data_IF_223150400952
#
_entry.id   IF_223150400952
#
_cell.length_a   1.000
_cell.length_b   1.000
_cell.length_c   1.000
_cell.angle_alpha   90.00
_cell.angle_beta   90.00
_cell.angle_gamma   90.00
#
_symmetry.space_group_name_H-M   'P 1'
#
loop_
_entity.id
_entity.type
_entity.pdbx_description
1 polymer ?
#
# COMPACT_ATOMS: atom_id res chain seq x y z
N UNK A 1 42.44 56.21 -37.76
CA UNK A 1 41.66 54.85 -38.22
C UNK A 1 40.77 55.63 -38.69
N UNK A 2 39.81 55.19 -40.05
CA UNK A 2 38.76 55.85 -40.39
C UNK A 2 37.67 55.09 -40.03
N UNK A 3 36.78 55.27 -39.31
CA UNK A 3 34.85 54.83 -39.25
C UNK A 3 34.89 54.20 -40.80
N UNK A 4 34.67 53.05 -40.98
CA UNK A 4 34.12 52.53 -42.31
C UNK A 4 32.39 52.92 -42.07
N UNK A 5 31.68 53.88 -42.63
CA UNK A 5 30.57 54.72 -42.61
C UNK A 5 29.50 53.61 -43.19
N UNK A 6 29.13 52.63 -42.06
CA UNK A 6 27.90 51.72 -42.71
C UNK A 6 26.70 52.51 -42.40
N UNK A 7 25.76 52.45 -43.57
CA UNK A 7 24.74 52.94 -42.99
C UNK A 7 23.70 51.85 -42.13
N UNK A 8 23.08 52.72 -41.73
CA UNK A 8 22.45 52.47 -39.98
C UNK A 8 21.50 51.56 -40.24
N UNK A 9 20.97 50.74 -41.27
CA UNK A 9 20.16 49.33 -41.19
C UNK A 9 20.64 48.43 -40.85
N UNK A 10 19.20 47.14 -40.46
CA UNK A 10 19.45 46.43 -40.45
C UNK A 10 19.79 45.27 -41.67
N UNK A 11 19.34 45.84 -42.70
CA UNK A 11 19.45 45.50 -44.34
C UNK A 11 20.98 45.43 -44.95
N UNK A 12 21.27 46.70 -44.26
CA UNK A 12 22.81 47.06 -44.47
C UNK A 12 23.66 45.82 -44.11
N UNK A 13 23.52 45.78 -42.86
CA UNK A 13 23.92 44.47 -41.60
C UNK A 13 24.18 42.97 -42.91
N UNK A 14 23.28 42.51 -43.27
CA UNK A 14 22.83 41.71 -43.45
C UNK A 14 23.27 41.32 -44.99
N UNK A 15 23.02 42.81 -46.49
CA UNK A 15 24.33 42.93 -47.00
C UNK A 15 25.37 42.86 -47.04
N UNK A 16 26.08 43.67 -46.62
CA UNK A 16 27.31 43.41 -45.86
C UNK A 16 28.20 42.05 -45.37
N UNK A 17 27.44 41.21 -44.81
CA UNK A 17 27.98 40.14 -44.08
C UNK A 17 27.48 38.99 -45.71
N UNK A 18 26.90 39.27 -46.50
CA UNK A 18 26.71 38.46 -47.44
C UNK A 18 25.50 37.41 -47.59
N UNK A 19 24.50 38.04 -46.19
CA UNK A 19 23.53 37.24 -45.83
C UNK A 19 22.29 38.11 -46.27
N UNK A 20 21.13 36.78 -47.27
CA UNK A 20 20.38 37.32 -47.79
C UNK A 20 18.88 38.00 -46.75
N UNK A 21 18.47 38.98 -47.33
CA UNK A 21 17.25 40.03 -46.54
C UNK A 21 16.81 38.75 -45.18
N UNK A 22 16.12 37.21 -45.99
CA UNK A 22 15.53 36.71 -45.31
C UNK A 22 16.02 35.67 -44.11
N UNK A 23 17.46 35.01 -44.56
CA UNK A 23 18.47 34.80 -44.11
C UNK A 23 18.58 35.52 -42.72
N UNK A 24 18.94 36.53 -43.10
CA UNK A 24 18.85 37.52 -41.67
C UNK A 24 18.12 38.07 -40.94
N UNK A 25 16.95 37.97 -41.45
CA UNK A 25 16.01 38.52 -40.21
C UNK A 25 15.71 37.13 -39.52
N UNK A 26 15.97 35.51 -40.35
CA UNK A 26 15.63 34.13 -39.68
C UNK A 26 16.72 34.20 -38.84
N UNK A 27 18.06 34.60 -38.46
CA UNK A 27 19.20 34.76 -37.65
C UNK A 27 18.78 35.65 -36.35
N UNK A 28 18.20 36.45 -36.60
CA UNK A 28 18.03 37.54 -35.55
C UNK A 28 16.61 37.09 -34.65
N UNK A 29 15.74 36.44 -35.34
CA UNK A 29 14.63 35.73 -34.88
C UNK A 29 14.50 34.11 -34.21
N UNK A 30 15.91 33.46 -34.19
CA UNK A 30 16.28 32.40 -33.99
C UNK A 30 16.37 32.40 -32.17
N UNK A 31 16.53 33.27 -31.52
CA UNK A 31 16.49 33.13 -30.33
C UNK A 31 15.15 33.42 -29.37
N UNK A 32 14.39 33.48 -29.85
CA UNK A 32 13.10 33.55 -29.48
C UNK A 32 12.07 32.32 -29.95
N UNK A 33 11.97 31.15 -29.02
CA UNK A 33 11.08 29.85 -29.46
C UNK A 33 9.83 30.32 -29.52
N UNK A 34 8.85 30.40 -30.92
CA UNK A 34 7.60 30.67 -31.04
C UNK A 34 6.34 30.13 -30.82
N UNK A 35 5.86 30.59 -29.47
CA UNK A 35 5.25 29.42 -28.34
C UNK A 35 4.03 30.14 -27.70
N UNK A 36 3.24 29.96 -27.67
CA UNK A 36 1.81 30.42 -26.74
C UNK A 36 2.63 30.82 -25.28
N UNK A 37 3.22 31.50 -24.70
CA UNK A 37 2.99 32.00 -23.57
C UNK A 37 2.75 30.92 -22.37
N UNK A 38 3.64 30.53 -21.75
CA UNK A 38 3.33 29.76 -20.69
C UNK A 38 1.61 29.99 -19.46
N UNK A 39 0.89 29.38 -19.36
CA UNK A 39 -0.18 30.32 -18.16
C UNK A 39 0.21 30.41 -17.27
N UNK A 40 1.53 29.41 -16.83
CA UNK A 40 1.85 29.48 -15.57
C UNK A 40 3.50 29.83 -15.08
N UNK A 41 3.50 30.45 -14.88
CA UNK A 41 5.65 31.54 -14.47
C UNK A 41 6.32 30.58 -13.82
N UNK A 42 7.48 30.54 -13.81
CA UNK A 42 8.28 29.69 -12.89
C UNK A 42 8.39 30.43 -11.57
N UNK A 43 8.01 31.67 -11.43
CA UNK A 43 8.02 32.17 -10.06
C UNK A 43 6.74 31.25 -9.53
N UNK A 44 5.72 31.34 -10.10
CA UNK A 44 4.41 30.58 -9.70
C UNK A 44 4.21 29.47 -9.12
N UNK A 45 5.20 28.62 -9.85
CA UNK A 45 5.59 27.09 -9.38
C UNK A 45 6.43 27.33 -8.36
N UNK A 46 7.14 27.83 -8.19
CA UNK A 46 8.39 28.02 -6.88
C UNK A 46 7.36 28.56 -5.58
N UNK A 47 6.19 29.63 -5.89
CA UNK A 47 5.52 29.94 -4.63
C UNK A 47 4.80 28.31 -4.49
N UNK A 48 3.91 27.96 -5.09
CA UNK A 48 3.31 26.67 -5.19
C UNK A 48 4.61 25.71 -4.59
N UNK A 49 5.61 25.46 -4.71
CA UNK A 49 6.71 24.45 -4.06
C UNK A 49 7.20 25.17 -2.66
N UNK A 50 6.72 26.40 -2.39
CA UNK A 50 7.35 26.84 -0.82
C UNK A 50 6.06 26.61 -0.33
N UNK A 51 4.76 26.85 -0.74
CA UNK A 51 3.61 26.16 0.06
C UNK A 51 3.59 24.85 0.62
N UNK A 52 3.84 24.07 -0.37
CA UNK A 52 4.07 22.97 0.09
C UNK A 52 5.10 21.99 1.22
N UNK A 53 6.53 23.12 1.18
CA UNK A 53 7.49 22.26 2.10
C UNK A 53 6.91 23.23 2.88
N UNK A 54 6.54 24.85 3.41
CA UNK A 54 6.18 25.29 5.09
C UNK A 54 5.04 24.38 5.17
N UNK A 55 4.12 24.65 4.81
CA UNK A 55 2.96 23.95 5.30
C UNK A 55 2.80 22.55 5.42
N UNK A 56 3.51 21.76 4.38
CA UNK A 56 3.91 19.98 4.75
C UNK A 56 2.71 19.32 4.37
N UNK A 57 2.22 19.12 5.62
CA UNK A 57 0.96 17.87 5.33
C UNK A 57 -0.45 18.60 5.33
N UNK A 58 -0.34 20.18 5.93
CA UNK A 58 -1.68 20.66 5.08
C UNK A 58 -1.49 21.23 3.27
N UNK A 59 -0.59 22.09 3.06
CA UNK A 59 -0.45 21.93 1.84
C UNK A 59 -0.41 20.73 0.53
N UNK A 60 -0.28 19.35 1.73
CA UNK A 60 -0.26 18.46 0.32
C UNK A 60 -1.61 18.03 0.28
N UNK A 61 -2.27 18.18 1.27
CA UNK A 61 -3.83 17.58 0.64
C UNK A 61 -4.40 18.45 -0.17
N UNK A 62 -3.93 20.24 -0.32
CA UNK A 62 -5.20 20.93 -1.27
C UNK A 62 -5.02 19.91 -3.03
N UNK A 63 -5.90 20.30 -3.67
CA UNK A 63 -5.91 19.74 -5.06
C UNK A 63 -4.94 20.90 -5.35
N UNK A 64 -4.75 21.25 -6.81
CA UNK A 64 -3.94 21.63 -7.88
C UNK A 64 -4.51 22.90 -7.88
N UNK A 65 -6.19 22.88 -7.97
CA UNK A 65 -6.54 23.72 -7.88
C UNK A 65 -6.64 25.43 -6.80
N UNK A 66 -7.03 24.01 -5.84
CA UNK A 66 -6.40 24.89 -4.45
C UNK A 66 -5.16 25.47 -4.40
N UNK A 67 -4.28 24.24 -4.56
CA UNK A 67 -2.56 24.90 -4.63
C UNK A 67 -2.58 25.96 -5.27
N UNK A 68 -3.25 26.45 -6.24
CA UNK A 68 -3.19 27.16 -7.41
C UNK A 68 -3.73 28.55 -6.69
N UNK A 69 -4.71 28.60 -6.10
CA UNK A 69 -5.57 29.42 -5.38
C UNK A 69 -4.99 30.19 -4.14
N UNK A 70 -4.06 29.26 -3.38
CA UNK A 70 -3.31 29.81 -2.46
C UNK A 70 -2.00 30.47 -2.61
N UNK A 71 -1.08 30.13 -4.01
CA UNK A 71 -0.34 30.71 -5.06
C UNK A 71 -0.79 31.62 -6.07
N UNK A 72 -1.65 32.59 -5.55
CA UNK A 72 -2.59 33.70 -6.25
C UNK A 72 -2.60 33.34 -7.71
N UNK A 73 -3.19 32.23 -8.17
CA UNK A 73 -3.24 31.61 -9.29
C UNK A 73 -4.70 31.61 -9.63
N UNK A 74 -5.57 32.02 -10.24
CA UNK A 74 -6.67 32.22 -10.38
C UNK A 74 -7.37 31.75 -11.95
N UNK A 75 -8.46 31.02 -12.62
CA UNK A 75 -8.94 31.20 -13.50
C UNK A 75 -8.29 29.46 -14.23
N UNK A 76 -7.44 28.79 -13.83
CA UNK A 76 -6.72 27.81 -14.64
C UNK A 76 -7.17 26.76 -14.11
N UNK A 77 -7.17 26.03 -15.08
CA UNK A 77 -7.55 24.29 -15.02
C UNK A 77 -6.71 23.34 -14.16
N UNK A 78 -7.06 22.60 -12.88
CA UNK A 78 -6.08 22.03 -12.14
C UNK A 78 -5.23 21.32 -12.78
N UNK A 79 -5.46 20.48 -14.52
CA UNK A 79 -4.62 19.75 -14.67
C UNK A 79 -3.25 20.40 -15.93
N UNK A 80 -3.42 21.50 -16.16
CA UNK A 80 -2.15 22.78 -16.15
C UNK A 80 -1.49 22.72 -15.02
N UNK A 81 -2.13 23.02 -13.77
CA UNK A 81 -1.26 23.11 -12.85
C UNK A 81 -0.34 21.94 -12.24
N UNK A 82 -1.19 21.18 -12.85
CA UNK A 82 -0.47 19.47 -12.55
C UNK A 82 0.74 19.32 -13.38
N UNK A 83 0.29 20.00 -14.72
CA UNK A 83 1.86 19.31 -15.76
C UNK A 83 2.98 20.59 -15.53
N UNK A 84 2.76 21.59 -14.81
CA UNK A 84 3.37 22.72 -14.73
C UNK A 84 4.51 22.61 -13.62
N UNK A 85 3.69 21.77 -12.50
CA UNK A 85 4.47 21.25 -11.58
C UNK A 85 5.11 20.15 -11.81
N UNK A 86 4.56 18.83 -12.50
CA UNK A 86 5.20 17.90 -12.79
C UNK A 86 6.66 18.54 -13.99
N UNK A 87 6.25 19.06 -14.59
CA UNK A 87 7.37 18.90 -15.95
C UNK A 87 8.48 19.73 -15.28
N UNK A 88 8.38 20.98 -14.16
CA UNK A 88 9.59 21.47 -14.29
C UNK A 88 10.02 21.09 -13.31
N UNK A 89 9.18 21.05 -11.98
CA UNK A 89 10.07 20.44 -10.45
C UNK A 89 9.90 18.82 -10.22
N UNK A 90 8.97 18.02 -11.23
CA UNK A 90 8.56 16.96 -10.38
C UNK A 90 8.14 16.16 -9.69
N UNK A 91 6.77 17.08 -9.09
CA UNK A 91 5.34 17.17 -8.63
C UNK A 91 4.29 16.28 -9.17
N UNK A 92 4.25 15.10 -8.45
CA UNK A 92 2.76 14.40 -8.78
C UNK A 92 2.05 14.10 -7.23
N UNK A 93 0.41 14.41 -7.65
CA UNK A 93 -0.66 14.09 -6.90
C UNK A 93 -0.50 12.59 -6.64
N UNK A 94 -0.17 12.20 -5.52
CA UNK A 94 -0.19 10.47 -5.06
C UNK A 94 -1.49 10.45 -4.02
N UNK A 95 -2.54 9.30 -4.06
CA UNK A 95 -3.18 8.67 -3.25
C UNK A 95 -2.06 8.71 -1.81
N UNK A 96 -2.83 9.28 -0.52
CA UNK A 96 -1.96 8.74 0.40
C UNK A 96 -2.52 7.24 0.73
N UNK A 97 -1.15 6.66 0.93
CA UNK A 97 -1.25 5.07 1.40
C UNK A 97 -1.51 5.34 2.42
N UNK A 98 -2.71 4.05 2.66
CA UNK A 98 -3.89 4.16 3.64
C UNK A 98 -2.80 3.24 4.62
N UNK A 99 -2.05 3.33 5.51
CA UNK A 99 -1.51 2.91 6.47
C UNK A 99 -2.40 3.16 7.86
N UNK A 100 -2.63 2.10 8.44
CA UNK A 100 -3.57 1.72 9.27
C UNK A 100 -2.26 2.49 10.83
N UNK A 101 -2.73 3.76 11.61
CA UNK A 101 -1.91 4.26 12.34
C UNK A 101 -1.80 3.35 14.02
N UNK A 102 -0.77 3.24 13.52
CA UNK A 102 0.00 2.00 15.20
C UNK A 102 0.38 2.84 16.40
N UNK A 103 -0.08 3.08 17.30
CA UNK A 103 0.73 3.75 18.81
C UNK A 103 2.19 3.37 18.84
N UNK A 104 2.73 3.97 19.46
CA UNK A 104 4.27 4.08 20.01
C UNK A 104 4.32 2.37 20.67
N UNK A 105 3.55 2.33 22.03
CA UNK A 105 3.66 1.35 22.35
C UNK A 105 3.53 -0.16 21.51
N UNK A 106 2.36 -0.10 20.74
CA UNK A 106 2.37 -0.95 19.95
C UNK A 106 3.61 -1.54 18.55
N UNK A 107 3.80 -0.37 18.38
CA UNK A 107 5.07 -0.61 17.39
C UNK A 107 6.08 -0.91 17.93
N UNK A 108 6.55 -0.84 18.94
CA UNK A 108 7.76 -1.56 20.06
C UNK A 108 7.36 -3.00 20.50
N UNK A 109 6.08 -3.11 20.52
CA UNK A 109 5.58 -4.39 20.86
C UNK A 109 5.78 -5.55 19.65
N UNK A 110 5.48 -4.67 18.98
CA UNK A 110 5.77 -4.97 16.82
C UNK A 110 6.98 -5.39 16.47
N UNK A 111 7.88 -4.37 16.62
CA UNK A 111 9.43 -4.69 16.23
C UNK A 111 10.07 -5.66 17.49
N UNK A 112 9.78 -5.76 18.80
CA UNK A 112 10.38 -6.85 19.37
C UNK A 112 9.97 -8.55 19.08
N UNK A 113 8.69 -8.42 19.44
CA UNK A 113 7.97 -9.50 18.41
C UNK A 113 8.67 -10.06 17.23
N UNK A 114 8.70 -9.26 15.84
CA UNK A 114 9.59 -9.12 14.87
C UNK A 114 10.66 -10.08 15.01
N UNK A 115 11.30 -9.09 15.79
CA UNK A 115 13.44 -9.72 16.22
C UNK A 115 12.97 -10.96 16.40
N UNK A 116 11.96 -11.33 17.35
CA UNK A 116 12.59 -12.72 18.26
C UNK A 116 11.69 -13.67 17.36
N UNK A 117 10.82 -13.50 16.80
CA UNK A 117 10.30 -14.35 15.06
C UNK A 117 11.03 -14.48 14.00
N UNK A 118 12.05 -13.38 13.68
CA UNK A 118 12.80 -13.78 13.04
C UNK A 118 14.23 -14.23 13.59
N UNK A 119 14.89 -14.00 14.42
CA UNK A 119 15.84 -15.11 14.81
C UNK A 119 15.39 -16.43 15.11
N UNK A 120 14.22 -16.74 15.27
CA UNK A 120 13.63 -18.62 15.36
C UNK A 120 13.33 -18.73 14.12
N UNK A 121 13.01 -17.89 13.12
CA UNK A 121 12.93 -18.55 11.24
C UNK A 121 13.02 -17.45 10.88
N UNK A 122 14.56 -17.96 10.39
CA UNK A 122 15.14 -16.71 9.64
C UNK A 122 15.32 -16.67 8.12
N UNK A 123 14.82 -18.14 7.65
CA UNK A 123 14.85 -18.57 6.33
C UNK A 123 13.70 -18.99 5.80
N UNK A 124 12.99 -18.50 4.52
CA UNK A 124 11.72 -18.85 3.92
C UNK A 124 11.42 -19.98 4.29
N UNK A 125 12.52 -21.24 3.95
CA UNK A 125 12.17 -22.34 4.03
C UNK A 125 11.67 -23.24 5.65
N UNK A 126 12.13 -21.92 6.71
CA UNK A 126 11.72 -22.40 7.66
C UNK A 126 10.15 -21.98 8.73
N UNK A 127 9.21 -21.36 7.10
CA UNK A 127 7.92 -21.07 7.62
C UNK A 127 7.10 -21.94 6.23
N UNK A 128 7.91 -22.36 5.43
CA UNK A 128 7.22 -23.52 4.13
C UNK A 128 6.44 -24.66 4.90
N UNK A 129 5.42 -24.35 4.63
CA UNK A 129 4.59 -26.04 4.82
C UNK A 129 3.46 -26.31 4.09
N UNK A 130 3.90 -26.12 2.89
CA UNK A 130 2.95 -26.46 1.48
C UNK A 130 1.59 -26.76 1.71
N UNK A 131 0.57 -26.37 2.96
CA UNK A 131 -0.32 -26.37 3.15
C UNK A 131 -1.73 -25.48 2.44
N UNK A 132 -2.48 -25.91 2.41
CA UNK A 132 -4.17 -25.55 2.09
C UNK A 132 -5.27 -26.17 2.69
N UNK A 133 -6.21 -25.26 3.38
CA UNK A 133 -7.21 -26.19 3.96
C UNK A 133 -8.34 -25.88 3.03
N UNK A 134 -9.16 -26.66 3.01
CA UNK A 134 -10.93 -26.12 2.55
C UNK A 134 -11.29 -24.84 3.87
N UNK A 135 -12.33 -23.96 3.25
CA UNK A 135 -12.73 -23.15 3.90
C UNK A 135 -13.74 -23.62 4.00
N UNK A 136 -13.47 -23.41 5.82
CA UNK A 136 -14.71 -23.97 6.77
C UNK A 136 -15.39 -22.32 7.18
N UNK A 137 -16.61 -22.69 7.21
CA UNK A 137 -18.27 -21.98 7.29
C UNK A 137 -18.31 -22.06 9.07
N UNK A 138 -18.84 -21.19 9.82
CA UNK A 138 -19.39 -21.84 11.08
C UNK A 138 -20.39 -20.89 11.39
N UNK A 139 -21.35 -21.18 11.99
CA UNK A 139 -22.73 -20.34 12.86
C UNK A 139 -22.63 -19.65 14.10
N UNK A 140 -22.96 -18.37 14.71
CA UNK A 140 -22.62 -18.21 15.86
C UNK A 140 -24.57 -18.13 16.60
N UNK A 141 -24.89 -18.71 17.06
CA UNK A 141 -26.06 -18.77 17.30
C UNK A 141 -26.10 -18.06 18.32
N UNK A 142 -25.34 -17.83 19.33
CA UNK A 142 -25.03 -17.09 20.45
C UNK A 142 -25.11 -15.72 20.23
N UNK A 143 -24.83 -14.88 19.73
CA UNK A 143 -25.47 -13.83 19.17
C UNK A 143 -25.62 -13.37 17.68
N UNK A 144 -25.66 -11.89 17.31
CA UNK A 144 -26.43 -11.12 16.23
C UNK A 144 -25.29 -10.38 14.99
N UNK A 145 -24.15 -10.34 16.46
CA UNK A 145 -22.81 -9.75 15.43
C UNK A 145 -21.91 -10.97 14.75
N UNK A 146 -22.30 -12.00 14.73
CA UNK A 146 -21.60 -13.45 14.10
C UNK A 146 -20.30 -13.34 15.14
N UNK A 147 -19.72 -12.42 16.23
CA UNK A 147 -18.76 -12.49 17.30
C UNK A 147 -18.21 -14.27 17.55
N UNK A 148 -17.64 -14.81 17.22
CA UNK A 148 -17.09 -16.20 17.12
C UNK A 148 -16.88 -15.91 18.68
N UNK A 149 -17.21 -16.99 19.60
CA UNK A 149 -17.35 -17.47 21.05
C UNK A 149 -16.24 -18.34 21.39
N UNK A 150 -15.53 -18.49 22.91
CA UNK A 150 -15.12 -19.56 22.68
C UNK A 150 -15.54 -20.63 22.41
N UNK A 151 -16.92 -20.92 23.00
CA UNK A 151 -17.41 -22.19 22.70
C UNK A 151 -18.01 -22.92 21.74
N UNK A 152 -18.14 -21.66 20.65
CA UNK A 152 -18.17 -21.78 19.45
C UNK A 152 -16.97 -22.33 18.47
N UNK A 153 -16.05 -21.97 19.16
CA UNK A 153 -14.61 -22.39 18.70
C UNK A 153 -14.35 -23.23 18.64
N UNK A 154 -14.79 -23.89 19.97
CA UNK A 154 -14.33 -25.13 20.41
C UNK A 154 -14.93 -26.10 19.50
N UNK A 155 -16.23 -26.13 19.49
CA UNK A 155 -17.31 -26.68 19.14
C UNK A 155 -17.24 -27.04 17.50
N UNK A 156 -16.98 -26.03 16.62
CA UNK A 156 -17.58 -25.86 15.40
C UNK A 156 -15.94 -25.62 14.70
N UNK A 157 -14.63 -25.22 15.24
CA UNK A 157 -13.24 -25.48 14.75
C UNK A 157 -12.39 -26.16 15.35
N UNK A 158 -11.77 -26.20 16.55
CA UNK A 158 -11.36 -27.08 17.15
C UNK A 158 -11.55 -28.59 17.14
N UNK A 159 -12.66 -28.96 17.28
CA UNK A 159 -13.20 -30.21 17.73
C UNK A 159 -13.75 -31.17 16.16
N UNK A 160 -14.13 -30.21 15.35
CA UNK A 160 -14.10 -30.96 13.81
C UNK A 160 -13.19 -30.59 13.20
N UNK A 161 -12.52 -29.86 13.20
CA UNK A 161 -11.51 -29.43 11.84
C UNK A 161 -10.28 -29.43 12.47
N UNK A 162 -9.82 -29.01 13.61
CA UNK A 162 -8.19 -29.25 14.20
C UNK A 162 -7.82 -30.85 14.65
N UNK A 163 -8.89 -31.31 15.59
CA UNK A 163 -8.33 -32.23 16.28
C UNK A 163 -8.02 -33.56 15.32
N UNK A 164 -8.81 -33.91 14.25
CA UNK A 164 -8.25 -35.00 13.48
C UNK A 164 -7.14 -34.57 12.99
N UNK A 165 -6.28 -33.67 12.55
CA UNK A 165 -5.16 -33.67 12.36
C UNK A 165 -4.40 -34.20 13.59
N UNK A 166 -4.71 -33.83 14.74
CA UNK A 166 -3.72 -33.86 15.65
C UNK A 166 -3.93 -35.89 15.78
N UNK A 167 -5.02 -35.88 15.60
CA UNK A 167 -5.57 -37.68 16.40
C UNK A 167 -4.82 -38.28 15.18
N UNK A 168 -4.36 -37.60 13.76
CA UNK A 168 -3.76 -38.81 12.85
C UNK A 168 -2.27 -38.46 12.83
N UNK A 169 -2.04 -37.79 13.91
CA UNK A 169 -0.38 -37.53 14.40
C UNK A 169 0.61 -36.38 13.58
N UNK A 170 -0.28 -35.90 12.55
CA UNK A 170 0.58 -34.62 12.11
C UNK A 170 0.70 -33.32 12.98
N UNK A 171 2.15 -33.28 12.59
CA UNK A 171 3.01 -32.21 13.39
C UNK A 171 2.66 -30.78 12.82
N UNK A 172 2.21 -29.53 13.59
CA UNK A 172 1.87 -28.49 13.40
C UNK A 172 2.05 -27.61 14.12
N UNK A 173 1.88 -26.07 14.07
CA UNK A 173 1.81 -24.81 14.88
C UNK A 173 0.61 -24.23 14.41
N UNK A 174 -0.16 -23.97 14.92
CA UNK A 174 -1.13 -23.04 14.80
C UNK A 174 -1.43 -21.75 15.09
N UNK A 175 -1.05 -21.06 14.04
CA UNK A 175 -1.01 -19.09 14.89
C UNK A 175 -2.57 -18.91 14.59
N UNK A 176 -2.64 -18.03 15.08
CA UNK A 176 -3.86 -17.02 15.55
C UNK A 176 -3.71 -15.83 15.76
N UNK A 177 -4.89 -14.69 15.67
CA UNK A 177 -4.94 -13.52 15.97
C UNK A 177 -5.40 -13.57 17.38
N UNK A 178 -5.02 -12.25 18.28
CA UNK A 178 -5.83 -12.15 19.80
C UNK A 178 -7.34 -11.99 19.56
N UNK A 179 -7.97 -12.77 18.61
CA UNK A 179 -9.63 -12.60 18.98
C UNK A 179 -9.55 -13.07 20.47
N UNK A 180 -11.14 -12.54 20.57
CA UNK A 180 -11.49 -12.99 21.81
C UNK A 180 -11.94 -14.38 21.84
N UNK A 181 -12.68 -14.90 20.74
CA UNK A 181 -12.64 -16.57 20.26
C UNK A 181 -11.77 -17.43 20.73
N UNK A 182 -10.64 -17.02 19.98
CA UNK A 182 -9.15 -17.85 20.18
C UNK A 182 -8.93 -17.83 21.76
N UNK A 183 -8.98 -17.06 22.69
CA UNK A 183 -8.95 -17.50 24.08
C UNK A 183 -7.44 -16.84 24.49
N UNK A 184 -6.87 -15.24 24.32
CA UNK A 184 -5.61 -14.71 24.19
C UNK A 184 -5.68 -14.52 26.03
N UNK A 185 -6.27 -15.17 27.06
CA UNK A 185 -6.59 -14.76 28.16
C UNK A 185 -5.68 -15.97 28.82
N UNK A 186 -5.23 -15.70 30.07
CA UNK A 186 -4.26 -16.43 30.93
C UNK A 186 -5.00 -17.76 31.44
N UNK A 187 -6.37 -17.80 31.52
CA UNK A 187 -6.81 -19.01 31.95
C UNK A 187 -8.51 -18.88 31.06
N UNK A 188 -8.76 -20.00 30.36
CA UNK A 188 -10.37 -19.82 29.54
C UNK A 188 -10.13 -21.65 28.66
N UNK A 189 -11.83 -22.14 28.65
CA UNK A 189 -11.72 -22.90 27.91
C UNK A 189 -11.14 -23.25 26.92
N UNK A 190 -10.76 -22.99 25.99
CA UNK A 190 -10.09 -22.67 24.54
C UNK A 190 -8.47 -23.17 24.67
N UNK A 191 -7.73 -22.39 26.07
CA UNK A 191 -6.22 -22.51 26.55
C UNK A 191 -6.14 -24.18 27.14
N UNK A 192 -7.22 -24.41 27.93
CA UNK A 192 -7.57 -25.71 28.40
C UNK A 192 -7.72 -26.84 27.39
N UNK A 193 -8.37 -26.20 26.69
CA UNK A 193 -8.46 -27.34 25.54
C UNK A 193 -7.47 -27.69 24.45
N UNK A 194 -6.27 -26.70 23.92
CA UNK A 194 -4.83 -26.45 23.49
C UNK A 194 -3.82 -27.37 24.31
N UNK A 195 -3.82 -26.68 25.35
CA UNK A 195 -3.43 -28.18 26.57
C UNK A 195 -3.35 -29.31 26.40
N UNK A 196 -4.76 -30.23 26.55
CA UNK A 196 -5.44 -31.44 26.96
C UNK A 196 -4.73 -32.24 25.46
N UNK A 197 -4.90 -31.37 24.53
CA UNK A 197 -4.79 -31.93 22.78
C UNK A 197 -2.80 -31.94 22.53
N UNK A 198 -2.31 -31.26 23.33
CA UNK A 198 -1.13 -30.52 23.04
C UNK A 198 -0.74 -30.15 21.69
N UNK A 199 -1.75 -29.35 21.58
CA UNK A 199 -1.84 -28.40 19.95
C UNK A 199 -0.92 -27.75 20.15
N UNK A 200 0.04 -27.50 19.81
CA UNK A 200 1.44 -26.21 19.66
C UNK A 200 0.64 -24.99 19.08
N UNK A 201 0.67 -23.88 19.38
CA UNK A 201 -0.10 -22.81 19.39
C UNK A 201 1.13 -21.40 19.67
N UNK A 202 0.91 -20.44 18.42
CA UNK A 202 0.98 -19.08 19.32
C UNK A 202 0.17 -18.03 18.14
N UNK A 203 0.20 -16.95 19.11
CA UNK A 203 -0.84 -15.74 18.80
C UNK A 203 0.02 -14.75 18.31
N UNK A 204 0.09 -14.00 16.70
CA UNK A 204 0.74 -13.12 16.15
C UNK A 204 0.31 -12.24 16.88
N UNK A 205 1.26 -10.79 16.66
CA UNK A 205 1.37 -9.43 16.84
C UNK A 205 0.21 -9.11 16.87
N UNK A 206 -0.45 -8.10 17.80
CA UNK A 206 -1.47 -7.62 18.04
C UNK A 206 -1.83 -6.29 16.95
N UNK A 207 -2.83 -6.08 16.48
CA UNK A 207 -3.09 -5.48 15.20
C UNK A 207 -2.02 -5.52 14.07
N UNK A 208 -1.76 -6.43 13.94
CA UNK A 208 -0.47 -6.32 12.65
C UNK A 208 -0.98 -7.28 11.87
N UNK A 209 -2.18 -6.79 10.44
CA UNK A 209 -2.21 -7.73 9.49
C UNK A 209 -0.94 -8.20 8.43
N UNK A 210 -0.31 -7.07 8.61
CA UNK A 210 1.21 -7.13 7.51
C UNK A 210 1.58 -8.13 8.20
N UNK A 211 1.60 -8.44 9.47
CA UNK A 211 2.29 -9.78 9.37
C UNK A 211 1.68 -11.46 9.55
N UNK A 212 0.41 -11.24 8.84
CA UNK A 212 -0.33 -12.11 9.17
C UNK A 212 -0.70 -12.87 7.49
N UNK A 213 0.37 -13.57 6.72
CA UNK A 213 0.13 -14.41 5.36
C UNK A 213 -0.94 -14.59 5.34
N UNK A 214 -2.46 -14.94 5.81
CA UNK A 214 -3.75 -15.22 5.78
C UNK A 214 -4.64 -14.46 4.91
N UNK A 215 -4.07 -12.65 5.49
CA UNK A 215 -4.86 -11.50 4.89
C UNK A 215 -4.30 -10.90 3.39
N UNK A 216 -3.25 -11.55 3.34
CA UNK A 216 -2.74 -11.53 1.80
C UNK A 216 -3.97 -12.96 1.34
N UNK A 217 -3.79 -13.87 1.16
CA UNK A 217 -4.78 -14.86 1.30
C UNK A 217 -6.03 -14.25 0.67
N UNK A 218 -6.97 -13.73 1.92
CA UNK A 218 -7.67 -13.47 1.47
C UNK A 218 -8.17 -12.15 0.48
N UNK A 219 -7.60 -11.94 -0.59
CA UNK A 219 -7.69 -11.36 -1.13
C UNK A 219 -8.36 -11.18 -2.17
N UNK A 220 -7.56 -12.70 -2.68
CA UNK A 220 -8.28 -13.36 -4.01
C UNK A 220 -9.44 -13.67 -4.28
N UNK A 221 -10.39 -14.60 -3.08
CA UNK A 221 -11.77 -14.42 -3.21
C UNK A 221 -12.75 -13.60 -2.47
N UNK A 222 -12.21 -12.68 -2.05
CA UNK A 222 -12.72 -11.26 -1.37
C UNK A 222 -12.79 -10.43 -3.30
N UNK A 223 -11.85 -10.33 -3.86
CA UNK A 223 -12.29 -9.96 -5.14
C UNK A 223 -12.77 -10.66 -5.81
N UNK A 224 -12.99 -11.96 -6.05
CA UNK A 224 -13.74 -12.71 -6.55
C UNK A 224 -15.09 -13.01 -6.25
N UNK A 225 -15.43 -12.83 -5.42
CA UNK A 225 -16.60 -12.17 -4.60
C UNK A 225 -17.54 -10.68 -5.41
N UNK A 226 -16.25 -10.20 -5.26
CA UNK A 226 -16.88 -8.87 -5.99
C UNK A 226 -17.21 -8.72 -7.12
N UNK A 227 -16.78 -9.74 -8.29
CA UNK A 227 -16.93 -9.56 -9.51
C UNK A 227 -18.01 -10.15 -10.02
N UNK A 228 -19.16 -10.61 -8.93
CA UNK A 228 -20.55 -11.20 -9.05
C UNK A 228 -21.30 -10.42 -8.29
N UNK A 229 -22.71 -9.67 -8.97
CA UNK A 229 -23.73 -9.66 -7.97
C UNK A 229 -24.64 -10.73 -7.06
N UNK A 230 -24.66 -10.61 -6.17
CA UNK A 230 -25.25 -11.53 -4.84
C UNK A 230 -26.10 -11.17 -3.67
N UNK A 231 -27.24 -11.63 -3.31
CA UNK A 231 -28.16 -10.78 -2.42
C UNK A 231 -28.27 -11.73 -1.28
N UNK A 232 -27.89 -13.02 -0.95
CA UNK A 232 -27.96 -14.13 0.01
C UNK A 232 -26.79 -14.66 0.46
N UNK A 233 -26.90 -15.26 1.32
CA UNK A 233 -25.66 -15.87 1.83
C UNK A 233 -25.48 -16.89 1.39
N UNK A 234 -26.44 -17.90 0.69
CA UNK A 234 -26.01 -18.93 0.38
C UNK A 234 -24.92 -18.72 -1.29
N UNK A 235 -25.47 -18.14 -2.35
CA UNK A 235 -24.76 -17.25 -3.35
C UNK A 235 -23.40 -16.67 -2.79
N UNK A 236 -23.28 -15.72 -1.18
CA UNK A 236 -21.94 -15.48 -1.26
C UNK A 236 -21.06 -16.74 -1.02
N UNK A 237 -21.29 -17.61 0.19
CA UNK A 237 -20.83 -18.69 0.64
C UNK A 237 -20.16 -19.81 -0.62
N UNK A 238 -20.97 -20.13 -1.98
CA UNK A 238 -20.77 -20.29 -3.00
C UNK A 238 -19.20 -19.43 -3.67
N UNK A 239 -19.82 -17.90 -4.06
CA UNK A 239 -18.56 -17.61 -4.53
C UNK A 239 -17.68 -17.49 -3.76
N UNK A 240 -17.81 -18.18 -2.38
CA UNK A 240 -16.35 -17.30 -1.51
C UNK A 240 -15.52 -18.82 -1.81
N UNK A 241 -16.16 -19.98 -1.81
CA UNK A 241 -15.85 -21.41 -2.12
C UNK A 241 -14.61 -21.61 -3.27
N UNK A 242 -15.50 -20.78 -4.54
CA UNK A 242 -15.03 -21.04 -5.76
C UNK A 242 -13.87 -19.85 -5.72
N UNK A 243 -13.69 -18.73 -5.14
CA UNK A 243 -12.75 -18.00 -5.17
C UNK A 243 -11.51 -18.57 -4.49
N UNK A 244 -11.83 -19.56 -2.67
CA UNK A 244 -10.74 -19.64 -2.45
C UNK A 244 -10.10 -20.94 -3.29
N UNK A 245 -10.84 -21.63 -3.73
CA UNK A 245 -10.51 -22.91 -4.67
C UNK A 245 -9.04 -22.46 -6.10
N UNK A 246 -9.80 -21.38 -6.68
CA UNK A 246 -8.63 -20.22 -7.73
C UNK A 246 -7.63 -20.15 -6.95
N UNK A 247 -7.26 -20.09 -5.60
CA UNK A 247 -5.91 -19.72 -4.54
C UNK A 247 -5.00 -20.89 -5.06
N UNK A 248 -4.13 -21.20 -5.85
CA UNK A 248 -2.78 -21.77 -5.71
C UNK A 248 -2.29 -22.30 -4.50
N UNK A 249 -1.39 -23.04 -4.74
CA UNK A 249 -1.02 -23.83 -3.56
C UNK A 249 0.51 -22.91 -3.30
N UNK A 250 1.11 -22.96 -4.73
CA UNK A 250 2.52 -21.65 -4.96
C UNK A 250 1.88 -20.67 -4.71
N UNK A 251 1.08 -20.06 -4.59
CA UNK A 251 0.35 -18.41 -4.12
C UNK A 251 0.69 -18.09 -2.82
N UNK A 252 0.34 -19.60 -2.16
CA UNK A 252 -0.10 -19.18 -0.57
C UNK A 252 1.50 -19.55 -0.21
N UNK A 253 2.76 -20.39 -0.97
CA UNK A 253 3.77 -20.74 -0.54
C UNK A 253 4.52 -19.38 -0.67
N UNK A 254 4.22 -18.84 -1.43
CA UNK A 254 4.65 -17.33 -2.19
C UNK A 254 5.14 -16.41 -1.06
N UNK A 255 3.63 -16.25 -0.18
CA UNK A 255 3.21 -15.50 1.09
C UNK A 255 3.47 -15.93 2.56
N UNK A 256 4.00 -17.01 2.77
CA UNK A 256 4.24 -17.80 3.61
C UNK A 256 6.03 -17.40 3.90
N UNK A 257 6.63 -17.95 2.52
CA UNK A 257 8.00 -17.72 2.27
C UNK A 257 8.30 -16.05 2.33
N UNK A 258 7.63 -15.51 2.51
CA UNK A 258 8.00 -13.65 2.83
C UNK A 258 8.15 -13.20 4.05
N UNK A 259 7.63 -13.93 5.12
CA UNK A 259 7.59 -13.98 6.37
C UNK A 259 8.92 -13.44 7.06
N UNK A 260 10.60 -13.81 6.76
CA UNK A 260 11.64 -13.18 7.45
C UNK A 260 11.76 -11.85 6.39
N UNK A 261 11.17 -11.84 5.50
CA UNK A 261 11.21 -10.11 4.68
C UNK A 261 10.24 -9.08 5.74
N UNK A 262 9.01 -9.73 5.65
CA UNK A 262 7.64 -8.91 6.59
C UNK A 262 8.56 -8.29 7.68
N UNK A 263 9.10 -9.71 8.58
CA UNK A 263 9.63 -9.47 9.77
C UNK A 263 10.75 -8.15 9.85
N UNK A 264 11.69 -8.31 9.08
CA UNK A 264 12.74 -7.58 8.69
C UNK A 264 12.19 -6.36 8.32
N UNK A 265 11.30 -5.40 7.27
CA UNK A 265 10.68 -4.54 6.80
C UNK A 265 9.89 -4.23 8.14
N UNK A 266 9.25 -4.75 9.03
CA UNK A 266 8.61 -4.09 10.28
C UNK A 266 10.04 -3.80 10.76
N UNK A 267 10.67 -4.26 11.65
CA UNK A 267 12.20 -3.59 12.00
C UNK A 267 12.69 -2.80 11.69
N UNK A 268 12.67 -3.15 10.42
CA UNK A 268 13.51 -1.74 9.85
C UNK A 268 12.38 -0.17 9.90
N UNK A 269 11.44 -0.37 9.88
CA UNK A 269 10.56 0.87 10.06
C UNK A 269 10.22 0.97 11.81
N UNK A 270 10.89 0.54 12.86
CA UNK A 270 10.63 0.81 14.29
C UNK A 270 9.30 0.33 14.67
N UNK A 271 8.79 -0.68 13.96
CA UNK A 271 7.53 -1.55 14.07
C UNK A 271 6.00 -0.76 13.99
N UNK A 272 6.42 0.64 13.08
CA UNK A 272 5.08 0.66 12.04
C UNK A 272 4.60 -0.28 10.88
N UNK A 273 3.43 -0.23 10.42
CA UNK A 273 2.88 -1.36 9.79
C UNK A 273 3.53 -1.17 8.30
N UNK A 274 3.52 -2.09 8.21
CA UNK A 274 4.56 -2.35 6.60
C UNK A 274 3.61 -2.04 5.59
N UNK A 275 3.91 -2.45 4.15
CA UNK A 275 2.74 -2.17 3.08
C UNK A 275 2.53 -3.61 2.04
N UNK A 276 2.69 -4.14 2.98
CA UNK A 276 2.42 -6.55 3.15
C UNK A 276 1.01 -6.01 2.52
#
# INVERSE_FOLDING_TARGET
>A
MVTRGIPHSKEDVFCFNNVSHHQGWAMISDGKRRGRPALITNQQIKEMDRIIREDGFEARKLSWQELGFEAWIEGIQAWTIARAMGDTIGYSKCIACQKQWVNKSTALHQKEWSKVTLERHPKPKDWHNDFKLSLTFYDIPSNTNGKMTQKDYISQILEPVVKPWLDAGHTFILEEDSNSGHGPGKSNVVRTWKQVHNLKHYFNCHSSPDLAPIENCWQPPKQYVRKFPHWNEQDTRELALEGWDKISQSFINKRVESMPQRLQDCIDIEGRMTGW
#
